data_IF_480241573273
#
_entry.id   IF_480241573273
#
_cell.length_a   1.000
_cell.length_b   1.000
_cell.length_c   1.000
_cell.angle_alpha   90.00
_cell.angle_beta   90.00
_cell.angle_gamma   90.00
#
_symmetry.space_group_name_H-M   'P 1'
#
loop_
_entity.id
_entity.type
_entity.pdbx_description
1 polymer ?
#
# COMPACT_ATOMS: atom_id res chain seq x y z
N UNK A 1 -33.34 -34.86 -10.85
CA UNK A 1 -32.84 -33.03 -11.14
C UNK A 1 -31.35 -33.59 -10.93
N UNK A 2 -30.98 -34.30 -9.39
CA UNK A 2 -29.60 -34.28 -9.48
C UNK A 2 -28.69 -34.96 -10.33
N UNK A 3 -28.77 -35.84 -11.04
CA UNK A 3 -28.19 -37.08 -12.21
C UNK A 3 -27.59 -35.95 -13.09
N UNK A 4 -28.75 -35.40 -13.93
CA UNK A 4 -28.91 -34.87 -15.12
C UNK A 4 -28.10 -33.37 -15.16
N UNK A 5 -28.08 -32.28 -13.86
CA UNK A 5 -27.39 -31.80 -13.37
C UNK A 5 -25.88 -32.05 -13.18
N UNK A 6 -25.92 -33.17 -12.63
CA UNK A 6 -24.08 -33.51 -12.43
C UNK A 6 -23.54 -33.66 -13.90
N UNK A 7 -24.25 -34.62 -14.82
CA UNK A 7 -23.60 -35.10 -16.09
C UNK A 7 -23.48 -33.86 -16.77
N UNK A 8 -24.61 -32.43 -16.96
CA UNK A 8 -24.49 -31.95 -17.72
C UNK A 8 -22.94 -30.91 -16.82
N UNK A 9 -22.84 -30.77 -16.05
CA UNK A 9 -21.48 -30.05 -15.24
C UNK A 9 -20.24 -31.07 -15.98
N UNK A 10 -20.26 -32.30 -15.62
CA UNK A 10 -19.18 -32.90 -16.22
C UNK A 10 -18.84 -33.16 -17.75
N UNK A 11 -20.25 -32.58 -18.34
CA UNK A 11 -19.64 -32.48 -20.11
C UNK A 11 -19.56 -31.18 -20.15
N UNK A 12 -19.50 -29.89 -19.72
CA UNK A 12 -19.59 -28.36 -19.81
C UNK A 12 -17.46 -28.41 -19.16
N UNK A 13 -17.28 -29.62 -18.02
CA UNK A 13 -16.13 -29.48 -17.88
C UNK A 13 -15.29 -29.94 -18.77
N UNK A 14 -15.67 -30.68 -19.53
CA UNK A 14 -15.08 -31.81 -20.19
C UNK A 14 -14.35 -30.80 -21.57
N UNK A 15 -15.60 -30.10 -22.02
CA UNK A 15 -15.69 -28.90 -23.26
C UNK A 15 -14.79 -28.05 -23.35
N UNK A 16 -13.93 -27.86 -21.26
CA UNK A 16 -13.26 -26.73 -21.29
C UNK A 16 -14.15 -25.47 -21.33
N UNK A 17 -15.53 -25.33 -21.31
CA UNK A 17 -16.15 -24.26 -21.09
C UNK A 17 -16.03 -23.85 -19.25
N UNK A 18 -16.30 -24.71 -18.45
CA UNK A 18 -15.90 -24.47 -17.22
C UNK A 18 -14.77 -24.89 -16.85
N UNK A 19 -14.11 -23.81 -18.08
CA UNK A 19 -12.58 -23.45 -16.90
C UNK A 19 -12.35 -22.13 -16.49
N UNK A 20 -13.11 -21.95 -15.15
CA UNK A 20 -12.66 -20.43 -14.22
C UNK A 20 -12.59 -20.65 -13.00
N UNK A 21 -11.41 -21.51 -12.71
CA UNK A 21 -10.49 -21.22 -11.62
C UNK A 21 -9.69 -20.02 -12.00
N UNK A 22 -10.25 -19.06 -11.54
CA UNK A 22 -9.06 -17.94 -11.90
C UNK A 22 -8.18 -17.67 -11.32
N UNK A 23 -6.80 -18.91 -11.41
CA UNK A 23 -5.46 -19.30 -10.77
C UNK A 23 -4.93 -18.36 -11.15
N UNK A 24 -4.53 -16.99 -10.26
CA UNK A 24 -3.75 -15.87 -10.04
C UNK A 24 -2.13 -16.30 -9.25
N UNK A 25 -2.00 -17.65 -9.30
CA UNK A 25 -0.41 -17.88 -8.60
C UNK A 25 0.25 -17.79 -9.61
N UNK A 26 1.44 -17.20 -9.31
CA UNK A 26 2.63 -17.37 -10.28
C UNK A 26 4.17 -17.66 -9.68
N UNK A 27 4.64 -18.17 -10.88
CA UNK A 27 5.91 -18.97 -10.15
C UNK A 27 6.87 -18.28 -9.68
N UNK A 28 7.24 -17.19 -9.81
CA UNK A 28 8.06 -16.01 -9.08
C UNK A 28 7.95 -14.92 -8.72
N UNK A 29 8.56 -14.25 -7.44
CA UNK A 29 8.32 -12.89 -7.27
C UNK A 29 8.40 -11.37 -8.68
N UNK A 30 9.54 -12.04 -9.57
CA UNK A 30 9.63 -11.21 -10.44
C UNK A 30 8.37 -10.69 -11.90
N UNK A 31 7.81 -12.16 -11.84
CA UNK A 31 6.54 -12.03 -12.50
C UNK A 31 5.43 -12.01 -11.88
N UNK A 32 5.46 -11.71 -10.05
CA UNK A 32 4.62 -11.09 -9.61
C UNK A 32 4.33 -9.45 -9.82
N UNK A 33 5.46 -8.71 -9.82
CA UNK A 33 6.09 -7.71 -9.56
C UNK A 33 5.74 -6.84 -11.31
N UNK A 34 5.67 -7.63 -12.39
CA UNK A 34 5.45 -7.19 -13.59
C UNK A 34 4.21 -6.21 -13.78
N UNK A 35 5.04 -5.49 -14.45
CA UNK A 35 4.13 -3.87 -14.83
C UNK A 35 4.27 -2.65 -13.72
N UNK A 36 5.16 -3.05 -12.52
CA UNK A 36 5.43 -2.27 -11.44
C UNK A 36 6.70 -1.42 -12.60
N UNK A 37 6.52 0.15 -12.63
CA UNK A 37 6.66 1.18 -13.54
C UNK A 37 7.78 2.16 -12.48
N UNK A 38 8.57 3.02 -13.70
CA UNK A 38 9.15 4.29 -12.37
C UNK A 38 7.64 5.35 -12.31
N UNK A 39 7.72 5.79 -11.06
CA UNK A 39 6.45 6.40 -10.32
C UNK A 39 5.66 5.80 -10.17
N UNK A 40 5.40 4.70 -9.79
CA UNK A 40 4.53 4.04 -9.61
C UNK A 40 4.05 4.19 -7.69
N UNK A 41 2.54 3.73 -7.60
CA UNK A 41 2.20 4.26 -5.93
C UNK A 41 1.96 3.18 -5.72
N UNK A 42 2.64 2.22 -4.31
CA UNK A 42 2.46 1.05 -4.07
C UNK A 42 2.05 1.12 -2.59
N UNK A 43 1.08 0.10 -2.19
CA UNK A 43 1.13 -0.01 -0.70
C UNK A 43 1.77 -1.15 -0.35
N UNK A 44 2.39 -1.16 1.04
CA UNK A 44 3.61 -2.21 1.57
C UNK A 44 2.94 -2.59 2.70
N UNK A 45 2.67 -3.68 3.45
CA UNK A 45 2.18 -4.11 4.41
C UNK A 45 3.45 -4.48 5.07
N UNK A 46 2.94 -3.93 6.49
CA UNK A 46 4.36 -4.37 7.53
C UNK A 46 4.05 -3.70 8.66
N UNK A 47 4.39 -3.53 9.71
CA UNK A 47 4.38 -3.06 11.11
C UNK A 47 5.80 -3.30 11.64
N UNK A 48 6.67 -2.50 12.16
CA UNK A 48 7.65 -2.25 12.59
C UNK A 48 8.69 -3.22 11.77
N UNK A 49 8.76 -4.74 12.03
CA UNK A 49 9.67 -5.44 11.41
C UNK A 49 9.18 -6.62 11.06
N UNK A 50 7.58 -6.65 11.23
CA UNK A 50 6.52 -8.09 11.28
C UNK A 50 5.73 -7.67 9.84
N UNK A 51 5.35 -8.53 9.28
CA UNK A 51 4.91 -9.03 7.81
C UNK A 51 5.40 -7.91 6.87
N UNK A 52 6.88 -7.78 6.68
CA UNK A 52 7.77 -7.31 5.61
C UNK A 52 7.60 -8.22 4.36
N UNK A 53 7.02 -7.75 3.21
CA UNK A 53 7.48 -8.47 2.25
C UNK A 53 8.20 -8.83 1.73
N UNK A 54 9.60 -8.94 2.48
CA UNK A 54 10.87 -8.83 2.16
C UNK A 54 11.52 -9.57 0.41
N UNK A 55 10.86 -10.69 0.17
CA UNK A 55 11.25 -11.04 -1.39
C UNK A 55 10.71 -10.52 -2.43
N UNK A 56 9.57 -9.27 -2.44
CA UNK A 56 9.34 -8.34 -3.15
C UNK A 56 9.87 -7.17 -3.56
N UNK A 57 10.56 -6.68 -2.02
CA UNK A 57 10.97 -5.90 -1.83
C UNK A 57 12.54 -5.82 -2.88
N UNK A 58 13.12 -6.87 -1.98
CA UNK A 58 14.29 -7.25 -2.87
C UNK A 58 14.41 -7.83 -4.44
N UNK A 59 13.43 -7.84 -4.83
CA UNK A 59 13.07 -7.94 -6.33
C UNK A 59 12.81 -6.39 -6.65
N UNK A 60 12.00 -5.22 -5.83
CA UNK A 60 12.10 -4.05 -6.35
C UNK A 60 13.29 -3.40 -6.84
N UNK A 61 14.30 -3.49 -5.21
CA UNK A 61 15.57 -3.49 -5.95
C UNK A 61 16.30 -3.69 -6.66
N UNK A 62 16.13 -5.12 -7.34
CA UNK A 62 16.93 -5.09 -8.86
C UNK A 62 16.34 -4.98 -9.80
N UNK A 63 15.11 -4.64 -9.61
CA UNK A 63 14.22 -3.69 -10.80
C UNK A 63 14.89 -2.23 -11.04
N UNK A 64 15.47 -1.70 -10.26
CA UNK A 64 16.21 -0.28 -10.09
C UNK A 64 15.05 0.94 -10.67
N UNK A 65 13.76 0.41 -10.60
CA UNK A 65 12.63 1.24 -10.60
C UNK A 65 12.66 2.42 -9.68
N UNK A 66 12.26 3.56 -10.20
CA UNK A 66 12.35 4.69 -9.41
C UNK A 66 11.47 5.63 -9.62
N UNK A 67 11.33 7.08 -8.43
CA UNK A 67 10.25 7.63 -8.35
C UNK A 67 8.97 6.95 -7.38
N UNK A 68 9.76 5.85 -6.87
CA UNK A 68 8.06 5.47 -6.12
C UNK A 68 7.29 6.31 -5.10
N UNK A 69 6.38 6.47 -5.24
CA UNK A 69 5.62 6.66 -4.09
C UNK A 69 5.01 5.09 -2.73
N UNK A 70 5.75 5.21 -1.88
CA UNK A 70 5.62 3.98 -1.05
C UNK A 70 4.64 4.62 0.15
N UNK A 71 3.26 3.53 0.18
CA UNK A 71 2.50 3.61 1.18
C UNK A 71 2.28 2.66 2.58
N UNK A 72 3.37 2.95 3.48
CA UNK A 72 3.56 1.53 4.66
C UNK A 72 3.03 2.69 6.07
N UNK A 73 2.96 1.53 7.06
CA UNK A 73 2.80 1.94 8.26
C UNK A 73 4.30 3.04 8.94
N UNK A 74 5.75 2.05 8.49
CA UNK A 74 6.84 3.01 8.83
C UNK A 74 8.09 2.31 7.25
N UNK A 75 9.11 2.67 7.50
CA UNK A 75 9.69 2.02 6.22
C UNK A 75 11.01 1.15 6.88
N UNK A 76 10.64 -0.07 7.66
CA UNK A 76 11.27 -0.81 8.15
C UNK A 76 12.53 -0.20 9.13
N UNK A 77 13.47 -0.66 8.92
CA UNK A 77 14.99 -0.40 9.48
C UNK A 77 15.82 -0.15 8.18
N UNK A 78 17.22 0.85 8.52
CA UNK A 78 17.84 0.93 7.56
C UNK A 78 18.36 -0.05 6.66
N UNK A 79 19.03 -1.27 6.76
CA UNK A 79 19.39 -2.37 5.96
C UNK A 79 18.05 -3.71 6.15
N UNK A 80 16.73 -3.35 6.34
CA UNK A 80 15.59 -3.84 6.44
C UNK A 80 14.18 -3.35 5.41
N UNK A 81 13.22 -4.48 5.12
CA UNK A 81 12.29 -3.36 4.52
C UNK A 81 11.98 -2.72 3.21
N UNK A 82 11.46 -1.39 3.27
CA UNK A 82 11.50 -0.22 2.74
C UNK A 82 13.06 0.73 2.78
N UNK A 83 13.73 0.40 3.92
CA UNK A 83 14.94 1.18 4.34
C UNK A 83 16.21 0.52 2.78
N UNK A 84 16.15 -0.73 2.04
CA UNK A 84 16.47 -0.65 0.92
C UNK A 84 16.68 0.10 -0.13
N UNK A 85 15.19 0.18 -0.30
CA UNK A 85 14.51 1.01 -1.00
C UNK A 85 15.27 2.65 -1.13
N UNK A 86 15.09 3.11 0.12
CA UNK A 86 15.54 4.19 0.73
C UNK A 86 16.79 4.50 0.00
N UNK A 87 17.65 3.44 0.47
CA UNK A 87 19.26 3.73 0.25
C UNK A 87 19.98 3.27 -1.20
N UNK A 88 18.98 3.00 -2.15
CA UNK A 88 19.03 3.22 -3.05
C UNK A 88 18.56 4.36 -3.95
N UNK A 89 17.76 5.35 -3.17
CA UNK A 89 16.94 6.28 -3.81
C UNK A 89 15.75 6.12 -4.84
N UNK A 90 15.07 4.73 -4.50
CA UNK A 90 14.17 4.66 -5.72
C UNK A 90 12.64 5.04 -4.95
N UNK A 91 12.49 5.22 -3.80
CA UNK A 91 11.13 6.32 -3.59
C UNK A 91 11.47 7.37 -3.06
N UNK A 92 10.31 7.95 -3.83
CA UNK A 92 10.78 9.87 -4.25
C UNK A 92 9.37 10.36 -2.96
N UNK A 93 8.50 9.23 -2.64
CA UNK A 93 7.51 9.92 -1.87
C UNK A 93 7.63 8.48 -0.80
N UNK A 94 7.21 8.71 0.61
CA UNK A 94 6.78 8.69 1.54
C UNK A 94 5.38 8.75 2.44
N UNK A 95 4.58 7.97 2.31
CA UNK A 95 3.04 8.33 3.38
C UNK A 95 3.32 7.40 4.19
N UNK A 96 3.39 7.48 5.29
CA UNK A 96 3.63 6.89 6.32
C UNK A 96 3.33 7.33 7.77
N UNK A 97 3.14 6.66 8.60
CA UNK A 97 2.56 7.20 10.25
C UNK A 97 3.62 7.24 11.40
N UNK A 98 4.83 6.80 10.91
CA UNK A 98 6.08 6.65 11.83
C UNK A 98 7.22 6.43 11.18
N UNK A 99 8.02 7.59 11.70
CA UNK A 99 9.76 7.51 10.57
C UNK A 99 10.64 6.91 11.05
N UNK A 100 10.40 6.75 12.58
CA UNK A 100 12.06 6.52 13.53
C UNK A 100 12.39 5.10 13.46
N UNK A 101 13.14 4.68 13.98
CA UNK A 101 14.07 3.51 13.86
C UNK A 101 15.14 3.09 12.26
N UNK A 102 14.71 4.09 11.63
CA UNK A 102 15.23 4.13 9.94
C UNK A 102 15.98 5.51 9.94
N UNK A 103 17.37 5.49 10.29
CA UNK A 103 17.99 6.68 10.70
C UNK A 103 18.61 7.26 8.58
N UNK A 104 18.12 6.53 7.62
CA UNK A 104 18.44 7.22 6.01
C UNK A 104 16.96 7.76 5.99
N UNK A 105 15.80 6.79 6.65
CA UNK A 105 14.44 7.98 6.38
C UNK A 105 14.08 8.90 6.55
N UNK A 106 15.11 9.12 7.98
CA UNK A 106 14.98 10.51 8.88
C UNK A 106 16.31 11.53 7.68
N UNK A 107 17.10 11.08 7.81
CA UNK A 107 18.21 11.97 6.78
C UNK A 107 17.41 12.28 5.53
N UNK A 108 16.72 11.68 5.02
CA UNK A 108 16.32 12.18 3.36
C UNK A 108 15.39 12.85 4.00
N UNK A 109 14.80 12.58 4.97
CA UNK A 109 13.07 13.09 5.35
C UNK A 109 14.04 15.00 5.80
N UNK A 110 14.71 15.11 6.51
CA UNK A 110 15.35 16.33 6.80
C UNK A 110 15.85 17.14 6.37
N UNK A 111 16.64 16.37 4.96
CA UNK A 111 17.42 17.10 4.30
C UNK A 111 16.30 17.40 2.68
N UNK A 112 15.25 17.24 2.41
CA UNK A 112 14.07 17.49 1.77
C UNK A 112 14.35 16.33 0.61
N UNK A 113 15.37 15.42 0.60
CA UNK A 113 16.04 14.32 -0.32
C UNK A 113 14.17 13.50 -0.57
N UNK A 114 13.63 13.31 0.11
CA UNK A 114 12.41 12.57 0.21
C UNK A 114 11.29 12.82 0.97
N UNK A 115 10.11 13.67 0.06
CA UNK A 115 8.49 13.88 0.01
C UNK A 115 8.31 13.05 1.56
N UNK A 116 7.95 13.39 2.64
CA UNK A 116 6.85 12.86 3.36
C UNK A 116 5.70 13.49 4.41
N UNK A 117 5.03 12.26 3.71
CA UNK A 117 3.45 12.77 3.85
C UNK A 117 2.89 11.89 5.37
N UNK A 118 3.09 12.64 6.58
CA UNK A 118 2.73 11.85 7.69
C UNK A 118 1.13 11.91 7.62
N UNK A 119 0.83 10.66 8.03
CA UNK A 119 -0.50 10.64 8.30
C UNK A 119 -0.43 9.36 9.71
N UNK A 120 -1.71 10.16 10.36
CA UNK A 120 -2.20 9.19 11.64
C UNK A 120 -2.71 7.54 11.67
N UNK A 121 -1.65 6.48 12.25
CA UNK A 121 -2.10 5.64 12.05
C UNK A 121 -3.58 4.82 11.52
N UNK A 122 -4.33 5.38 12.50
CA UNK A 122 -5.84 4.63 12.09
C UNK A 122 -6.52 5.64 10.72
N UNK A 123 -5.87 6.83 10.59
CA UNK A 123 -6.27 7.31 9.10
C UNK A 123 -5.93 6.86 7.76
N UNK A 124 -4.56 6.45 8.19
CA UNK A 124 -3.80 5.40 6.97
C UNK A 124 -4.78 4.37 7.07
N UNK A 125 -4.96 3.63 7.86
CA UNK A 125 -5.59 2.55 7.86
C UNK A 125 -7.32 2.62 7.29
N UNK A 126 -7.66 3.39 7.66
CA UNK A 126 -9.01 4.15 7.08
C UNK A 126 -8.94 4.42 5.34
N UNK A 127 -7.83 5.24 5.11
CA UNK A 127 -7.67 5.73 3.85
C UNK A 127 -7.72 4.11 2.96
N UNK A 128 -6.92 3.22 3.17
CA UNK A 128 -6.82 2.00 3.22
C UNK A 128 -8.10 1.61 2.43
N UNK A 129 -8.81 1.20 3.28
CA UNK A 129 -10.37 0.68 3.56
C UNK A 129 -11.40 1.79 2.61
N UNK A 130 -11.54 2.90 2.88
CA UNK A 130 -11.91 3.60 2.24
C UNK A 130 -11.76 3.59 0.73
N UNK A 131 -10.67 3.42 0.14
CA UNK A 131 -9.96 3.41 -1.24
C UNK A 131 -10.68 1.68 -1.73
N UNK A 132 -10.61 0.65 -0.90
CA UNK A 132 -11.14 -0.48 -1.32
C UNK A 132 -12.97 -0.54 -1.63
N UNK A 133 -13.34 0.50 -0.97
CA UNK A 133 -14.95 0.22 -0.73
C UNK A 133 -15.30 1.41 -1.47
N UNK A 134 -14.53 1.79 -2.33
CA UNK A 134 -14.95 3.52 -3.57
C UNK A 134 -15.62 4.11 -2.29
N UNK A 135 -14.86 4.60 -1.66
CA UNK A 135 -15.40 5.87 -0.83
C UNK A 135 -14.07 7.05 -1.03
N UNK A 136 -14.19 8.13 -1.72
CA UNK A 136 -13.54 8.66 -2.10
C UNK A 136 -12.83 9.45 -0.73
N UNK A 137 -13.68 9.96 -0.04
CA UNK A 137 -12.90 10.91 1.42
C UNK A 137 -13.96 10.77 2.41
N UNK A 138 -13.37 11.31 3.79
CA UNK A 138 -14.21 10.78 4.89
C UNK A 138 -13.47 11.88 5.90
N UNK A 139 -14.67 12.22 7.15
CA UNK A 139 -14.59 12.81 8.09
C UNK A 139 -13.73 12.27 9.39
N UNK A 140 -12.64 12.54 9.83
CA UNK A 140 -12.03 12.10 10.78
C UNK A 140 -11.51 13.22 11.55
N UNK A 141 -11.46 12.95 13.28
CA UNK A 141 -11.18 13.75 14.23
C UNK A 141 -9.54 13.84 14.23
N UNK A 142 -8.93 12.91 14.07
CA UNK A 142 -7.12 12.37 14.11
C UNK A 142 -6.80 13.91 13.20
N UNK A 143 -6.08 14.12 14.11
CA UNK A 143 -4.77 15.20 13.64
C UNK A 143 -5.36 16.40 13.42
N UNK A 144 -6.98 16.77 13.97
CA UNK A 144 -7.60 18.33 14.15
C UNK A 144 -6.75 18.75 14.84
N UNK A 145 -6.34 20.34 14.62
CA UNK A 145 -5.43 21.05 15.35
C UNK A 145 -3.61 20.73 15.54
N UNK A 146 -3.20 20.30 14.70
CA UNK A 146 -1.73 19.82 14.28
C UNK A 146 -1.53 19.85 12.78
N UNK A 147 -0.28 20.06 12.65
CA UNK A 147 0.32 20.08 11.40
C UNK A 147 -0.62 19.50 10.14
N UNK A 148 -0.98 18.29 10.68
CA UNK A 148 -1.28 17.08 9.84
C UNK A 148 -2.61 17.98 9.33
N UNK A 149 -3.89 18.89 9.67
CA UNK A 149 -4.60 19.63 9.34
C UNK A 149 -4.56 20.62 8.72
N UNK A 150 -2.97 21.11 8.25
CA UNK A 150 -3.34 22.20 7.23
C UNK A 150 -3.57 22.31 6.32
N UNK A 151 -4.32 22.88 5.18
CA UNK A 151 -4.73 22.84 4.22
C UNK A 151 -6.11 21.76 3.87
N UNK A 152 -6.52 21.44 4.76
CA UNK A 152 -7.44 20.16 5.01
C UNK A 152 -9.12 21.48 5.55
N UNK A 153 -9.96 20.80 4.75
CA UNK A 153 -11.12 20.86 5.15
C UNK A 153 -11.56 20.88 6.51
N UNK A 154 -12.05 21.46 7.14
CA UNK A 154 -12.35 21.12 8.80
C UNK A 154 -13.94 21.36 9.24
N UNK A 155 -14.92 20.18 9.83
CA UNK A 155 -16.38 20.47 10.18
C UNK A 155 -16.37 19.87 11.36
N UNK A 156 -17.20 20.37 11.99
CA UNK A 156 -17.63 20.14 13.38
C UNK A 156 -18.70 18.70 13.13
N UNK A 157 -19.08 17.65 13.67
CA UNK A 157 -19.81 17.08 14.07
C UNK A 157 -20.21 16.65 15.45
N UNK A 158 -21.11 17.05 16.13
CA UNK A 158 -22.12 16.43 17.31
C UNK A 158 -20.38 17.16 18.40
N UNK A 159 -20.46 18.57 18.19
CA UNK A 159 -19.75 19.19 19.32
C UNK A 159 -17.28 19.00 19.03
N UNK A 160 -17.59 18.24 17.85
CA UNK A 160 -16.25 17.76 17.59
C UNK A 160 -15.86 17.93 16.25
N UNK A 161 -14.64 18.62 16.11
CA UNK A 161 -13.98 19.15 14.98
C UNK A 161 -13.28 17.65 14.37
N UNK A 162 -13.61 17.87 13.06
CA UNK A 162 -12.98 16.56 12.26
C UNK A 162 -12.50 17.21 11.06
N UNK A 163 -10.99 16.40 10.20
CA UNK A 163 -11.03 17.13 9.27
C UNK A 163 -11.12 16.05 7.83
N UNK A 164 -11.11 16.28 6.76
CA UNK A 164 -11.31 15.91 5.06
C UNK A 164 -10.31 15.01 5.11
N UNK A 165 -10.46 13.82 4.78
CA UNK A 165 -9.12 12.96 4.60
C UNK A 165 -9.53 12.41 3.65
N UNK A 166 -8.78 11.99 2.54
CA UNK A 166 -8.99 11.20 0.89
C UNK A 166 -8.71 9.93 1.05
N UNK A 167 -9.25 9.23 0.23
CA UNK A 167 -8.96 7.82 0.28
C UNK A 167 -7.37 7.74 -0.46
N UNK A 168 -6.50 6.53 -0.48
CA UNK A 168 -5.60 6.24 -1.24
C UNK A 168 -5.60 6.07 -3.02
N UNK A 169 -5.11 6.28 -4.06
CA UNK A 169 -4.40 6.11 -4.88
C UNK A 169 -3.90 5.59 -5.36
N UNK A 170 -3.67 3.62 -5.06
CA UNK A 170 -2.58 3.29 -5.43
C UNK A 170 -2.55 1.82 -6.78
N UNK A 171 -1.44 2.16 -7.25
CA UNK A 171 -1.70 1.23 -8.50
C UNK A 171 -1.51 -0.54 -8.35
N UNK A 172 -0.72 -0.39 -7.08
CA UNK A 172 -0.21 -2.27 -6.89
C UNK A 172 -0.58 -1.79 -4.96
N UNK A 173 -0.50 -3.43 -4.54
CA UNK A 173 -0.59 -3.60 -3.22
C UNK A 173 -0.03 -4.73 -2.77
N UNK A 174 1.04 -4.65 -2.03
CA UNK A 174 2.11 -5.75 -1.76
C UNK A 174 2.23 -6.29 0.32
N UNK A 175 1.80 -7.53 0.00
CA UNK A 175 1.42 -7.98 1.33
C UNK A 175 2.29 -9.59 1.39
N UNK A 176 2.75 -9.66 2.50
CA UNK A 176 3.31 -10.84 2.88
C UNK A 176 1.89 -11.62 3.64
N UNK A 177 1.86 -12.70 3.14
CA UNK A 177 1.06 -14.14 3.49
C UNK A 177 1.64 -15.15 3.81
#
# INVERSE_FOLDING_TARGET
>A
IGAICQQLIKQLLIRGILKIMINKKVNNVAEALHGIQDGATIMLGGFGLCGIPENSIAELVKMEVKNLTCISNNAGVDDFGLGLLLHKRQIKKMISSYVGENAEFERQMLSGELEVELTPQGTLAEKCRAAQAGIPAFYTPAGYGTEVAEGKEAREFNGKMHILEHAFNADFAIVKA
#
